data_IF_454669444860
#
_entry.id   IF_454669444860
#
_cell.length_a   1.000
_cell.length_b   1.000
_cell.length_c   1.000
_cell.angle_alpha   90.00
_cell.angle_beta   90.00
_cell.angle_gamma   90.00
#
_symmetry.space_group_name_H-M   'P 1'
#
loop_
_entity.id
_entity.type
_entity.pdbx_description
1 polymer ?
#
# COMPACT_ATOMS: atom_id res chain seq x y z
N UNK A 1 -13.64 9.07 -15.60
CA UNK A 1 -12.65 8.35 -14.99
C UNK A 1 -13.63 7.30 -13.70
N UNK A 2 -13.39 6.47 -14.18
CA UNK A 2 -13.93 5.06 -13.26
C UNK A 2 -13.20 4.75 -11.77
N UNK A 3 -13.93 3.97 -10.93
CA UNK A 3 -13.43 3.98 -9.97
C UNK A 3 -12.45 3.31 -9.82
N UNK A 4 -11.83 2.73 -10.53
CA UNK A 4 -10.25 1.91 -10.40
C UNK A 4 -8.90 2.87 -10.64
N UNK A 5 -9.87 3.76 -11.35
CA UNK A 5 -8.55 4.94 -11.95
C UNK A 5 -8.12 5.93 -10.85
N UNK A 6 -9.17 6.47 -10.28
CA UNK A 6 -9.62 7.33 -9.14
C UNK A 6 -8.72 6.53 -7.60
N UNK A 7 -8.83 5.16 -7.91
CA UNK A 7 -8.48 4.42 -6.71
C UNK A 7 -7.06 4.52 -6.74
N UNK A 8 -6.41 3.95 -8.07
CA UNK A 8 -4.74 3.78 -8.11
C UNK A 8 -4.35 5.33 -7.79
N UNK A 9 -5.10 6.51 -7.99
CA UNK A 9 -4.62 7.71 -8.33
C UNK A 9 -4.24 8.24 -6.12
N UNK A 10 -5.23 7.78 -5.87
CA UNK A 10 -5.26 7.64 -3.85
C UNK A 10 -3.96 7.00 -3.53
N UNK A 11 -3.79 5.89 -4.05
CA UNK A 11 -3.06 4.83 -3.48
C UNK A 11 -1.56 5.63 -3.91
N UNK A 12 -1.43 6.42 -5.00
CA UNK A 12 -0.37 6.66 -5.99
C UNK A 12 0.30 7.71 -4.89
N UNK A 13 -0.89 8.64 -4.24
CA UNK A 13 -0.36 9.88 -3.74
C UNK A 13 0.22 9.12 -1.98
N UNK A 14 -0.45 8.35 -1.43
CA UNK A 14 -0.05 7.61 -0.28
C UNK A 14 1.06 7.04 -0.47
N UNK A 15 1.31 6.28 -1.71
CA UNK A 15 2.70 5.97 -1.41
C UNK A 15 3.77 6.84 -1.76
N UNK A 16 3.44 8.31 -2.35
CA UNK A 16 4.75 9.04 -2.95
C UNK A 16 4.78 9.71 -1.20
N UNK A 17 3.88 9.49 -0.73
CA UNK A 17 4.17 10.61 0.74
C UNK A 17 5.55 10.01 2.06
N UNK A 18 5.60 8.67 1.30
CA UNK A 18 7.03 7.69 1.65
C UNK A 18 7.90 7.88 1.17
N UNK A 19 8.15 8.70 0.00
CA UNK A 19 9.26 9.06 -0.39
C UNK A 19 10.41 9.79 0.40
N UNK A 20 11.23 9.86 0.20
CA UNK A 20 12.26 10.92 1.04
C UNK A 20 13.41 11.72 -0.07
N UNK A 21 13.07 12.66 -0.83
CA UNK A 21 13.37 12.75 -1.67
C UNK A 21 14.62 13.75 -1.69
N UNK A 22 15.94 13.59 -1.94
CA UNK A 22 17.27 14.07 -1.49
C UNK A 22 17.84 13.11 -0.29
N UNK A 23 17.22 12.32 -0.12
CA UNK A 23 17.82 11.58 1.48
C UNK A 23 18.91 10.76 0.89
N UNK A 24 20.43 10.95 1.88
CA UNK A 24 21.39 10.65 1.53
C UNK A 24 21.70 9.46 1.85
N UNK A 25 21.19 8.35 1.80
CA UNK A 25 21.65 6.92 2.94
C UNK A 25 21.70 5.68 1.83
N UNK A 26 22.31 4.63 2.39
CA UNK A 26 22.53 3.67 1.58
C UNK A 26 21.20 2.65 1.37
N UNK A 27 19.92 3.17 2.09
CA UNK A 27 19.12 2.09 1.59
C UNK A 27 18.27 3.38 0.37
N UNK A 28 17.84 2.68 -0.43
CA UNK A 28 17.20 3.15 -1.85
C UNK A 28 15.76 3.07 -1.42
N UNK A 29 14.69 3.71 -2.05
CA UNK A 29 13.48 3.53 -1.59
C UNK A 29 12.72 3.51 -3.43
N UNK A 30 11.81 2.67 -3.50
CA UNK A 30 11.22 2.51 -4.99
C UNK A 30 9.93 2.51 -5.15
N UNK A 31 8.83 3.02 -6.02
CA UNK A 31 7.80 2.58 -5.95
C UNK A 31 7.94 1.80 -6.68
N UNK A 32 6.54 0.98 -7.16
CA UNK A 32 6.24 0.14 -7.96
C UNK A 32 4.90 0.33 -8.46
N UNK A 33 4.44 0.50 -9.92
CA UNK A 33 3.24 0.85 -9.80
C UNK A 33 2.38 0.16 -11.28
N UNK A 34 1.67 -0.96 -11.42
CA UNK A 34 1.45 -2.00 -12.09
C UNK A 34 0.27 -1.41 -12.88
N UNK A 35 -0.16 -0.40 -13.00
CA UNK A 35 -1.75 0.00 -13.11
C UNK A 35 -2.68 -1.64 -14.87
N UNK A 36 -1.81 -1.80 -15.16
CA UNK A 36 -2.13 -2.96 -16.28
C UNK A 36 -3.10 -4.16 -15.02
N UNK A 37 -2.45 -4.41 -13.87
CA UNK A 37 -2.35 -5.39 -13.11
C UNK A 37 -2.95 -4.44 -11.63
N UNK A 38 -3.27 -3.55 -11.70
CA UNK A 38 -3.69 -2.81 -10.96
C UNK A 38 -2.39 -3.21 -8.95
N UNK A 39 -1.69 -3.46 -9.20
CA UNK A 39 -0.23 -3.68 -8.30
C UNK A 39 0.33 -2.33 -8.03
N UNK A 40 0.20 -1.85 -6.90
CA UNK A 40 1.31 -0.45 -6.05
C UNK A 40 2.23 -0.59 -5.09
N UNK A 41 3.25 -0.58 -4.87
CA UNK A 41 4.04 -0.90 -4.15
C UNK A 41 4.83 -0.27 -3.98
N UNK A 42 5.27 0.14 -2.62
CA UNK A 42 6.50 0.82 -1.97
C UNK A 42 7.19 -0.12 -1.36
N UNK A 43 8.48 0.39 -1.77
CA UNK A 43 9.79 -1.03 -1.18
C UNK A 43 11.19 -0.56 -0.99
N UNK A 44 11.82 -1.16 0.25
CA UNK A 44 12.95 -0.42 0.28
C UNK A 44 13.99 -1.55 0.17
N UNK A 45 15.61 -0.76 -0.47
CA UNK A 45 16.75 -2.12 -0.84
C UNK A 45 18.00 -1.56 -0.54
N UNK A 46 18.67 -1.72 0.44
CA UNK A 46 20.20 -1.43 0.34
C UNK A 46 20.81 -2.09 1.49
N UNK A 47 22.63 -1.69 1.35
CA UNK A 47 22.88 -2.29 2.84
C UNK A 47 23.03 -1.37 3.82
N UNK A 48 22.37 -2.19 4.29
CA UNK A 48 22.03 -1.30 6.06
C UNK A 48 23.40 -1.98 7.13
N UNK A 49 24.09 -2.50 6.96
CA UNK A 49 25.76 -2.63 7.49
C UNK A 49 26.96 -3.41 6.61
N UNK A 50 28.22 -3.43 6.66
CA UNK A 50 28.52 -3.78 5.95
C UNK A 50 28.85 -4.72 4.98
N UNK A 51 28.20 -6.24 5.53
CA UNK A 51 27.81 -7.34 5.06
C UNK A 51 26.26 -7.75 4.69
N UNK A 52 25.41 -6.40 4.96
CA UNK A 52 23.93 -6.78 5.57
C UNK A 52 23.17 -6.01 4.29
N UNK A 53 22.40 -6.68 3.66
CA UNK A 53 22.25 -6.41 2.68
C UNK A 53 20.09 -6.50 2.95
N UNK A 54 19.74 -6.01 2.83
CA UNK A 54 18.04 -5.87 2.58
C UNK A 54 17.54 -5.40 2.11
N UNK A 55 16.14 -5.97 1.50
CA UNK A 55 15.11 -5.95 0.96
C UNK A 55 13.67 -6.35 1.13
N UNK A 56 13.01 -5.44 1.27
CA UNK A 56 11.50 -5.76 1.68
C UNK A 56 10.13 -4.57 1.11
N UNK A 57 9.06 -5.22 0.65
CA UNK A 57 8.01 -4.58 0.72
C UNK A 57 7.57 -3.94 2.21
N UNK A 58 7.39 -2.31 1.87
CA UNK A 58 6.79 -1.87 2.97
C UNK A 58 5.69 -1.71 2.80
N UNK A 59 4.59 -1.25 1.66
CA UNK A 59 3.60 -1.14 1.53
C UNK A 59 3.12 -1.80 0.42
N UNK A 60 2.03 -2.85 0.34
CA UNK A 60 1.98 -3.00 -1.12
C UNK A 60 -0.01 -3.22 -1.48
N UNK A 61 -0.82 -2.59 -2.21
CA UNK A 61 -1.85 -2.77 -2.53
C UNK A 61 -2.83 -3.37 -3.79
N UNK A 62 -3.12 -3.62 -3.50
CA UNK A 62 -4.02 -4.49 -5.11
C UNK A 62 -5.54 -3.91 -5.22
N UNK A 63 -5.44 -3.16 -6.30
CA UNK A 63 -7.18 -3.36 -6.51
C UNK A 63 -8.15 -4.27 -7.89
N UNK A 64 -8.75 -5.51 -7.08
CA UNK A 64 -9.34 -6.13 -7.42
C UNK A 64 -10.44 -5.78 -8.54
N UNK A 65 -10.68 -6.84 -9.47
CA UNK A 65 -11.60 -6.16 -10.19
C UNK A 65 -13.19 -6.15 -10.34
N UNK A 66 -13.79 -6.08 -8.67
CA UNK A 66 -14.91 -5.88 -8.31
C UNK A 66 -14.94 -4.14 -7.67
N UNK A 67 -13.64 -3.74 -7.63
CA UNK A 67 -12.88 -2.39 -7.04
C UNK A 67 -12.68 -2.54 -5.90
N UNK A 68 -12.35 -3.39 -4.93
CA UNK A 68 -11.89 -3.31 -3.69
C UNK A 68 -10.55 -2.98 -3.75
N UNK A 69 -10.19 -2.44 -2.81
CA UNK A 69 -8.44 -2.25 -2.42
C UNK A 69 -8.43 -3.06 -1.62
N UNK A 70 -7.22 -4.12 -1.93
CA UNK A 70 -6.52 -4.73 -0.52
C UNK A 70 -5.19 -4.21 -0.48
N UNK A 71 -5.20 -4.34 0.76
CA UNK A 71 -4.20 -4.04 1.47
C UNK A 71 -3.24 -4.97 1.82
N UNK A 72 -2.32 -5.91 0.90
CA UNK A 72 -1.54 -6.84 1.19
C UNK A 72 -0.29 -6.54 2.22
N UNK A 73 0.27 -5.24 2.49
CA UNK A 73 1.14 -5.59 3.51
C UNK A 73 0.88 -4.36 3.57
N UNK A 74 1.35 -3.97 5.11
CA UNK A 74 1.35 -2.68 5.58
C UNK A 74 2.60 -3.00 7.04
N UNK A 75 3.96 -2.39 6.50
CA UNK A 75 4.94 -2.52 7.71
C UNK A 75 5.37 -1.52 8.42
N UNK A 76 4.60 0.24 8.09
CA UNK A 76 4.08 0.85 8.86
C UNK A 76 3.89 0.98 9.94
N UNK A 77 3.62 2.20 10.62
CA UNK A 77 3.24 2.46 12.18
C UNK A 77 1.66 3.40 11.30
N UNK A 78 1.46 3.92 10.16
CA UNK A 78 0.05 4.59 9.80
C UNK A 78 -0.92 3.70 9.58
N UNK A 79 -1.75 4.20 9.52
CA UNK A 79 -3.33 3.77 9.43
C UNK A 79 -3.33 4.07 7.83
N UNK A 80 -3.04 3.22 6.76
CA UNK A 80 -3.51 3.74 5.37
C UNK A 80 -4.33 3.40 5.39
N UNK A 81 -5.40 2.02 5.60
CA UNK A 81 -6.99 2.56 5.35
C UNK A 81 -7.54 3.43 5.63
N UNK A 82 -7.30 4.46 6.72
CA UNK A 82 -8.19 5.66 7.23
C UNK A 82 -7.37 6.54 6.04
N UNK A 83 -6.64 6.75 5.46
CA UNK A 83 -5.51 7.38 4.48
C UNK A 83 -6.69 7.38 3.50
N UNK A 84 -7.11 6.08 3.12
CA UNK A 84 -7.98 5.75 1.93
C UNK A 84 -9.29 6.57 2.09
N UNK A 85 -9.59 5.97 3.27
CA UNK A 85 -10.87 6.61 3.63
C UNK A 85 -11.16 8.35 3.66
N UNK A 86 -9.91 8.88 4.22
CA UNK A 86 -10.18 10.35 3.85
C UNK A 86 -10.05 10.79 2.43
N UNK A 87 -9.66 10.14 1.68
CA UNK A 87 -9.67 10.70 0.52
C UNK A 87 -11.05 10.26 -0.09
N UNK A 88 -11.83 9.68 0.36
CA UNK A 88 -13.22 9.21 -0.16
C UNK A 88 -13.52 7.85 -0.21
N UNK A 89 -12.76 6.85 -0.79
CA UNK A 89 -12.86 5.46 -0.21
C UNK A 89 -14.28 4.86 0.79
N UNK A 90 -15.32 4.26 0.49
CA UNK A 90 -15.74 4.01 1.71
C UNK A 90 -14.78 2.92 2.05
N UNK A 91 -15.31 2.13 3.01
CA UNK A 91 -14.40 1.14 3.80
C UNK A 91 -14.85 -0.41 3.39
N UNK A 92 -16.33 -0.51 2.74
CA UNK A 92 -16.76 -1.73 2.32
C UNK A 92 -15.53 -1.53 1.09
N UNK A 93 -15.34 -0.73 0.71
CA UNK A 93 -14.24 -0.74 -0.69
C UNK A 93 -12.71 -1.34 -0.48
N UNK A 94 -12.44 -1.38 1.38
CA UNK A 94 -11.33 -2.03 1.70
C UNK A 94 -11.16 -2.61 2.10
N UNK A 95 -9.94 -4.17 1.59
CA UNK A 95 -10.21 -5.11 2.50
C UNK A 95 -8.34 -5.03 2.97
N UNK A 96 -8.20 -5.51 4.47
CA UNK A 96 -7.11 -5.76 5.14
C UNK A 96 -6.98 -7.04 5.17
N UNK A 97 -6.15 -7.42 3.89
CA UNK A 97 -5.26 -8.96 3.44
C UNK A 97 -4.28 -9.45 3.68
N UNK A 98 -3.59 -8.42 4.39
CA UNK A 98 -2.83 -8.99 6.14
C UNK A 98 -3.17 -9.89 7.09
N UNK A 99 -4.45 -9.37 7.34
CA UNK A 99 -5.10 -9.83 8.24
C UNK A 99 -6.02 -11.15 8.35
N UNK A 100 -5.91 -12.32 9.25
CA UNK A 100 -6.56 -13.42 9.16
C UNK A 100 -8.52 -12.88 8.65
N UNK A 101 -8.92 -13.43 8.30
CA UNK A 101 -9.86 -14.29 7.73
C UNK A 101 -11.12 -13.43 9.32
N UNK A 102 -10.75 -13.86 10.68
CA UNK A 102 -11.59 -13.33 11.80
C UNK A 102 -11.50 -12.03 11.86
N UNK A 103 -10.20 -11.69 11.85
CA UNK A 103 -9.85 -10.48 12.18
C UNK A 103 -10.44 -9.46 11.30
N UNK A 104 -10.55 -9.95 9.90
CA UNK A 104 -11.61 -8.77 8.92
C UNK A 104 -12.61 -8.83 8.82
N UNK A 105 -13.36 -9.63 9.59
CA UNK A 105 -14.69 -9.77 9.61
C UNK A 105 -15.08 -8.71 11.00
N UNK A 106 -13.89 -8.59 11.91
CA UNK A 106 -14.55 -7.47 12.89
C UNK A 106 -13.75 -6.07 12.75
N UNK A 107 -13.26 -6.00 11.78
CA UNK A 107 -11.91 -4.71 11.15
C UNK A 107 -13.15 -3.19 11.29
N UNK A 108 -14.15 -3.71 10.64
CA UNK A 108 -14.99 -2.15 10.40
C UNK A 108 -15.17 -2.16 8.92
N UNK A 109 -13.87 -2.63 7.95
CA UNK A 109 -13.60 -2.88 6.78
C UNK A 109 -14.26 -4.10 5.72
N UNK A 110 -14.22 -4.59 4.70
CA UNK A 110 -14.93 -5.49 3.95
C UNK A 110 -13.95 -6.70 4.70
N UNK A 111 -14.68 -7.54 4.84
CA UNK A 111 -13.71 -9.05 5.13
C UNK A 111 -13.43 -9.63 3.86
N UNK A 112 -13.94 -9.60 2.59
CA UNK A 112 -13.41 -10.00 1.19
C UNK A 112 -14.02 -9.30 -0.11
#
# INVERSE_FOLDING_TARGET
>A
MDKLDTYGKYIVEILESYLHPGLDSPIHEHLIIDREHHHYQFMREGWVEKNTFQMGIVLHFSIKPDGKIWILANWTEDDVAQELVDRGVPKNDIVLAFQPEYARKLSGYAAA
#
